data_IF_182533689409
#
_entry.id   IF_182533689409
#
_cell.length_a   1.000
_cell.length_b   1.000
_cell.length_c   1.000
_cell.angle_alpha   90.00
_cell.angle_beta   90.00
_cell.angle_gamma   90.00
#
_symmetry.space_group_name_H-M   'P 1'
#
loop_
_entity.id
_entity.type
_entity.pdbx_description
1 polymer ?
#
# COMPACT_ATOMS: atom_id res chain seq x y z
N UNK A 1 -15.34 8.74 -9.44
CA UNK A 1 -14.34 8.78 -8.72
C UNK A 1 -13.89 7.70 -8.45
N UNK A 2 -12.23 7.31 -8.37
CA UNK A 2 -11.82 6.41 -9.00
C UNK A 2 -10.97 5.90 -7.63
N UNK A 3 -10.99 4.77 -7.29
CA UNK A 3 -10.69 4.41 -5.72
C UNK A 3 -8.99 4.30 -6.34
N UNK A 4 -7.82 4.65 -4.95
CA UNK A 4 -6.77 4.95 -5.11
C UNK A 4 -5.79 4.10 -3.35
N UNK A 5 -4.88 3.86 -3.71
CA UNK A 5 -4.05 3.41 -2.81
C UNK A 5 -2.71 4.26 -2.41
N UNK A 6 -2.95 4.43 -0.87
CA UNK A 6 -1.84 5.58 -0.54
C UNK A 6 -1.00 4.67 1.00
N UNK A 7 0.20 5.07 0.92
CA UNK A 7 0.97 4.73 2.25
C UNK A 7 1.31 5.80 3.09
N UNK A 8 0.80 5.76 4.16
CA UNK A 8 1.01 6.28 5.25
C UNK A 8 2.24 5.48 6.64
N UNK A 9 3.32 6.55 6.52
CA UNK A 9 4.27 6.16 7.72
C UNK A 9 4.04 6.96 9.34
N UNK A 10 3.90 5.39 10.14
CA UNK A 10 3.69 6.55 11.77
C UNK A 10 5.30 5.87 12.54
N UNK A 11 5.04 7.03 13.46
CA UNK A 11 6.68 6.84 14.11
C UNK A 11 6.40 8.04 15.24
N UNK A 12 7.82 7.71 16.12
CA UNK A 12 8.22 9.11 16.87
C UNK A 12 7.73 10.01 16.50
N UNK A 13 8.46 10.49 15.42
CA UNK A 13 8.70 12.08 15.12
C UNK A 13 7.13 12.52 14.64
N UNK A 14 6.00 11.49 14.13
CA UNK A 14 4.99 12.38 13.95
C UNK A 14 4.32 11.24 12.81
N UNK A 15 3.09 11.76 11.73
CA UNK A 15 2.70 10.72 10.39
C UNK A 15 3.82 11.56 9.36
N UNK A 16 3.69 10.79 8.08
CA UNK A 16 4.28 11.03 7.30
C UNK A 16 3.75 10.14 5.97
N UNK A 17 2.56 11.23 5.44
CA UNK A 17 1.77 10.46 4.48
C UNK A 17 2.67 10.53 3.10
N UNK A 18 2.62 9.55 2.77
CA UNK A 18 3.22 9.38 1.29
C UNK A 18 2.14 9.13 -0.04
N UNK A 19 1.55 10.35 -0.25
CA UNK A 19 0.58 10.94 -1.51
C UNK A 19 1.14 10.19 -2.78
N UNK A 20 2.01 9.32 -2.94
CA UNK A 20 1.76 8.58 -4.39
C UNK A 20 0.53 7.54 -4.84
N UNK A 21 -0.04 7.87 -6.01
CA UNK A 21 -0.82 7.41 -6.33
C UNK A 21 -1.19 6.02 -6.84
N UNK A 22 -0.49 4.74 -6.08
CA UNK A 22 -0.70 3.26 -6.57
C UNK A 22 -1.73 2.96 -7.07
N UNK A 23 -2.19 3.25 -8.20
CA UNK A 23 -3.72 2.79 -8.86
C UNK A 23 -3.71 1.68 -9.89
N UNK A 24 -2.56 1.54 -10.54
CA UNK A 24 -2.07 0.32 -10.85
C UNK A 24 -2.26 -1.00 -9.88
N UNK A 25 -1.55 -0.51 -8.67
CA UNK A 25 -1.18 -1.89 -7.66
C UNK A 25 -2.71 -2.25 -7.09
N UNK A 26 -3.66 -1.47 -7.29
CA UNK A 26 -5.37 -1.49 -7.08
C UNK A 26 -5.94 -2.12 -7.98
N UNK A 27 -5.72 -1.70 -9.11
CA UNK A 27 -6.43 -2.10 -10.51
C UNK A 27 -6.23 -3.96 -10.35
N UNK A 28 -4.69 -4.34 -10.01
CA UNK A 28 -3.74 -5.47 -10.13
C UNK A 28 -4.40 -6.35 -9.33
N UNK A 29 -4.43 -5.62 -8.17
CA UNK A 29 -4.78 -6.86 -6.84
C UNK A 29 -4.80 -8.23 -6.52
N UNK A 30 -5.95 -8.37 -7.47
CA UNK A 30 -6.72 -9.68 -7.19
C UNK A 30 -5.13 -10.81 -8.52
N UNK A 31 -4.50 -10.17 -9.62
CA UNK A 31 -3.71 -10.76 -9.90
C UNK A 31 -1.78 -10.82 -9.23
N UNK A 32 -1.89 -10.10 -8.03
CA UNK A 32 -0.89 -9.53 -7.69
C UNK A 32 -1.23 -10.44 -6.46
N UNK A 33 -2.40 -11.22 -6.25
CA UNK A 33 -2.52 -11.67 -4.63
C UNK A 33 -2.40 -12.91 -5.07
N UNK A 34 -3.45 -13.34 -6.25
CA UNK A 34 -3.01 -14.66 -7.13
C UNK A 34 -1.63 -15.04 -7.20
N UNK A 35 -0.20 -14.36 -7.47
CA UNK A 35 0.99 -14.19 -7.68
C UNK A 35 1.46 -14.51 -6.39
N UNK A 36 1.10 -13.62 -5.56
CA UNK A 36 1.53 -13.96 -3.66
C UNK A 36 1.78 -14.98 -3.57
N UNK A 37 0.26 -15.71 -3.56
CA UNK A 37 0.03 -16.58 -3.31
C UNK A 37 0.65 -17.81 -3.97
N UNK A 38 1.24 -18.04 -5.26
CA UNK A 38 1.98 -18.64 -5.76
C UNK A 38 3.10 -19.11 -5.09
N UNK A 39 3.62 -17.85 -4.77
CA UNK A 39 5.16 -17.85 -4.37
C UNK A 39 5.09 -17.81 -2.82
N UNK A 40 3.83 -18.30 -2.49
CA UNK A 40 4.00 -18.70 -0.57
C UNK A 40 3.80 -17.31 0.39
N UNK A 41 3.99 -16.56 -0.48
CA UNK A 41 3.95 -14.90 0.49
C UNK A 41 2.42 -14.81 0.97
N UNK A 42 2.40 -14.00 1.85
CA UNK A 42 1.13 -13.02 1.99
C UNK A 42 0.77 -12.45 1.00
N UNK A 43 -0.94 -12.50 0.49
CA UNK A 43 -1.61 -11.34 -0.05
C UNK A 43 -1.07 -10.00 0.12
N UNK A 44 -0.92 -9.10 -1.04
CA UNK A 44 -0.69 -7.32 -1.04
C UNK A 44 -1.96 -6.93 -0.25
N UNK A 45 -3.48 -7.74 -0.63
CA UNK A 45 -4.46 -7.31 -0.17
C UNK A 45 -4.95 -7.23 1.43
N UNK A 46 -3.83 -8.23 1.80
CA UNK A 46 -4.12 -8.68 3.35
C UNK A 46 -3.53 -7.36 4.41
N UNK A 47 -2.72 -6.50 3.75
CA UNK A 47 -1.85 -5.38 3.99
C UNK A 47 -3.03 -3.82 4.10
N UNK A 48 -4.11 -3.90 3.14
CA UNK A 48 -4.76 -2.72 2.97
C UNK A 48 -6.08 -2.51 4.15
N UNK A 49 -5.96 -2.20 4.51
CA UNK A 49 -6.91 -1.05 5.30
C UNK A 49 -7.82 0.02 4.88
N UNK A 50 -9.29 -1.08 4.75
CA UNK A 50 -10.91 -0.11 4.40
C UNK A 50 -11.12 0.81 5.32
N UNK A 51 -10.86 1.14 6.58
CA UNK A 51 -11.04 2.01 7.63
C UNK A 51 -11.39 2.94 7.30
N UNK A 52 -10.70 3.27 6.51
CA UNK A 52 -10.33 4.82 5.77
C UNK A 52 -11.65 5.15 4.58
N UNK A 53 -11.45 4.22 3.82
CA UNK A 53 -12.91 4.15 3.14
C UNK A 53 -14.34 4.53 3.70
N UNK A 54 -14.57 3.73 4.84
CA UNK A 54 -15.38 3.66 5.17
C UNK A 54 -15.59 4.53 6.11
N UNK A 55 -14.84 5.43 6.31
CA UNK A 55 -14.25 6.88 7.51
C UNK A 55 -14.63 8.05 6.32
N UNK A 56 -14.64 7.99 5.17
CA UNK A 56 -14.61 9.16 3.82
C UNK A 56 -16.01 8.56 3.24
N UNK A 57 -16.75 7.05 3.20
CA UNK A 57 -18.40 7.18 3.02
C UNK A 57 -19.28 7.90 3.85
N UNK A 58 -19.02 7.55 5.49
CA UNK A 58 -19.34 8.08 6.18
C UNK A 58 -19.80 9.97 6.77
N UNK A 59 -18.58 10.35 6.16
CA UNK A 59 -18.89 11.45 6.65
C UNK A 59 -19.09 12.59 5.70
N UNK A 60 -19.22 11.86 4.34
CA UNK A 60 -19.96 12.48 3.24
C UNK A 60 -19.14 13.82 2.86
N UNK A 61 -18.86 14.39 3.34
CA UNK A 61 -17.71 16.32 2.53
C UNK A 61 -16.84 16.06 3.75
N UNK A 62 -15.62 16.52 3.39
CA UNK A 62 -14.12 17.13 4.54
C UNK A 62 -13.52 15.75 4.71
N UNK A 63 -12.65 16.06 3.85
CA UNK A 63 -11.09 15.41 4.42
C UNK A 63 -10.92 16.92 4.00
N UNK A 64 -10.96 17.78 4.73
CA UNK A 64 -10.25 19.08 4.90
C UNK A 64 -8.34 18.91 4.98
N UNK A 65 -7.67 19.44 4.47
CA UNK A 65 -6.49 19.45 4.21
C UNK A 65 -5.90 19.23 5.81
N UNK A 66 -6.26 19.13 6.75
CA UNK A 66 -6.10 19.04 8.16
C UNK A 66 -5.63 18.04 8.33
N UNK A 67 -4.27 17.53 8.55
CA UNK A 67 -4.05 15.81 8.91
C UNK A 67 -4.52 15.93 10.73
N UNK A 68 -4.72 16.92 11.42
CA UNK A 68 -4.90 17.06 12.87
C UNK A 68 -6.06 16.32 13.23
N UNK A 69 -7.24 16.38 12.35
CA UNK A 69 -8.14 15.01 12.98
C UNK A 69 -7.64 13.48 12.73
N UNK A 70 -7.10 13.08 12.37
CA UNK A 70 -7.09 11.53 11.82
C UNK A 70 -6.47 10.75 13.01
N UNK A 71 -7.18 10.90 13.91
CA UNK A 71 -6.72 10.15 15.52
C UNK A 71 -7.71 8.70 15.25
N UNK A 72 -6.97 7.84 14.02
CA UNK A 72 -7.69 6.75 13.67
C UNK A 72 -6.89 5.67 14.57
N UNK A 73 -7.38 5.76 15.69
CA UNK A 73 -6.73 4.58 16.79
C UNK A 73 -6.74 2.79 16.14
N UNK A 74 -8.27 3.00 15.56
CA UNK A 74 -8.73 2.04 14.71
C UNK A 74 -8.02 1.73 13.25
N UNK A 75 -7.06 2.06 12.38
CA UNK A 75 -5.95 1.88 11.62
C UNK A 75 -5.27 0.95 11.72
N UNK A 76 -5.48 -0.24 10.92
CA UNK A 76 -4.53 -0.92 10.74
C UNK A 76 -2.89 -0.74 10.52
N UNK A 77 -2.16 -0.49 11.33
CA UNK A 77 -0.77 -0.16 11.50
C UNK A 77 0.11 -1.66 11.43
N UNK A 78 1.01 -2.00 10.55
CA UNK A 78 2.23 -3.04 10.30
C UNK A 78 3.67 -2.65 10.64
N UNK A 79 3.85 -3.32 10.70
CA UNK A 79 5.80 -3.62 10.46
C UNK A 79 5.83 -3.84 9.38
N UNK A 80 7.13 -3.07 8.65
CA UNK A 80 7.29 -2.59 6.83
C UNK A 80 7.93 -3.94 6.95
N UNK A 81 8.66 -4.27 7.70
CA UNK A 81 9.37 -5.73 7.07
C UNK A 81 8.32 -7.16 6.49
N UNK A 82 7.48 -7.47 7.10
CA UNK A 82 6.39 -8.07 6.76
C UNK A 82 5.85 -8.07 5.11
N UNK A 83 5.52 -6.90 4.80
CA UNK A 83 4.74 -6.33 3.38
C UNK A 83 6.32 -6.22 2.69
N UNK A 84 6.88 -5.82 3.07
CA UNK A 84 8.47 -6.19 2.19
C UNK A 84 8.90 -7.46 1.77
N UNK A 85 8.66 -8.42 2.60
CA UNK A 85 8.62 -10.06 2.18
C UNK A 85 7.62 -10.09 0.78
N UNK A 86 6.81 -9.70 1.05
CA UNK A 86 6.00 -10.05 -0.24
C UNK A 86 6.04 -9.08 -1.53
N UNK A 87 6.30 -7.49 -1.39
CA UNK A 87 6.70 -7.12 -2.07
C UNK A 87 8.35 -7.31 -2.88
N UNK A 88 8.64 -7.21 -2.23
CA UNK A 88 10.07 -8.17 -2.78
C UNK A 88 10.14 -9.42 -3.81
N UNK A 89 9.53 -10.20 -3.14
CA UNK A 89 9.13 -11.57 -4.06
C UNK A 89 8.26 -11.47 -5.05
N UNK A 90 7.36 -10.24 -5.01
CA UNK A 90 6.47 -9.70 -6.40
C UNK A 90 7.28 -9.35 -7.02
N UNK A 91 8.15 -8.31 -7.44
CA UNK A 91 8.92 -7.70 -7.95
C UNK A 91 9.83 -8.47 -8.33
N UNK A 92 10.87 -9.09 -7.60
CA UNK A 92 11.28 -10.25 -8.18
C UNK A 92 10.70 -10.98 -9.64
N UNK A 93 9.72 -11.83 -9.08
CA UNK A 93 8.74 -12.12 -10.14
C UNK A 93 8.34 -11.27 -11.60
N UNK A 94 7.94 -10.79 -11.33
CA UNK A 94 7.71 -9.10 -12.34
C UNK A 94 8.83 -9.00 -13.28
N UNK A 95 9.88 -8.80 -12.88
CA UNK A 95 11.27 -8.34 -13.28
C UNK A 95 11.91 -9.71 -14.02
N UNK A 96 11.43 -10.43 -13.52
CA UNK A 96 11.68 -11.66 -14.23
C UNK A 96 11.25 -12.80 -15.42
N UNK A 97 9.59 -12.30 -15.17
CA UNK A 97 8.62 -12.64 -16.40
C UNK A 97 8.14 -11.03 -16.86
N UNK A 98 8.56 -10.30 -17.59
CA UNK A 98 7.85 -9.16 -18.23
C UNK A 98 6.37 -8.98 -18.59
N UNK A 99 5.46 -10.14 -18.34
CA UNK A 99 4.35 -10.28 -18.99
C UNK A 99 3.98 -11.03 -17.74
N UNK A 100 4.05 -11.24 -16.73
CA UNK A 100 3.05 -12.11 -15.96
C UNK A 100 1.93 -11.20 -15.48
N UNK A 101 1.70 -9.94 -15.86
CA UNK A 101 0.51 -8.95 -15.15
C UNK A 101 -0.55 -8.78 -16.70
N UNK A 102 -1.76 -8.88 -17.14
CA UNK A 102 -2.62 -8.81 -18.13
C UNK A 102 -2.36 -7.21 -18.73
N UNK A 103 -2.74 -6.42 -17.64
CA UNK A 103 -2.11 -5.29 -18.00
C UNK A 103 -1.22 -4.61 -17.61
N UNK A 104 -0.63 -3.55 -17.91
CA UNK A 104 0.74 -2.23 -17.35
C UNK A 104 1.76 -3.34 -16.63
N UNK A 105 2.12 -4.40 -16.52
CA UNK A 105 3.07 -4.90 -15.62
C UNK A 105 4.40 -3.93 -15.54
N UNK A 106 4.84 -2.80 -15.97
CA UNK A 106 6.17 -2.05 -16.31
C UNK A 106 5.63 -1.32 -15.15
N UNK A 107 4.85 -0.42 -15.02
CA UNK A 107 3.46 0.39 -14.00
C UNK A 107 3.40 -0.31 -12.97
N UNK A 108 2.92 -1.52 -12.74
CA UNK A 108 3.27 -2.30 -11.50
C UNK A 108 4.41 -2.45 -10.82
N UNK A 109 5.35 -3.03 -11.49
CA UNK A 109 7.00 -2.40 -11.38
C UNK A 109 7.08 -1.69 -10.54
N UNK A 110 7.17 -0.40 -11.23
CA UNK A 110 7.25 1.34 -10.92
C UNK A 110 6.89 1.20 -9.70
N UNK A 111 5.39 1.37 -9.73
CA UNK A 111 4.50 1.50 -8.05
C UNK A 111 4.78 0.48 -6.95
N UNK A 112 5.17 -1.00 -7.29
CA UNK A 112 5.70 -2.06 -6.01
C UNK A 112 7.29 -1.49 -6.30
N UNK A 113 8.13 -0.75 -6.71
CA UNK A 113 9.89 -0.49 -6.47
C UNK A 113 9.46 0.62 -5.33
N UNK A 114 8.26 1.55 -5.99
CA UNK A 114 7.91 2.94 -4.82
C UNK A 114 7.79 2.54 -3.44
N UNK A 115 6.78 1.37 -3.52
CA UNK A 115 6.34 0.77 -2.16
C UNK A 115 7.28 -0.09 -1.11
N UNK A 116 8.05 -0.77 -2.18
CA UNK A 116 9.75 -0.71 -1.86
C UNK A 116 10.84 -0.16 -1.07
N UNK A 117 10.64 0.91 -1.67
CA UNK A 117 11.53 2.00 -1.00
C UNK A 117 10.89 2.51 0.01
N UNK A 118 9.61 3.35 -0.10
CA UNK A 118 9.23 3.30 1.11
C UNK A 118 9.01 2.66 2.51
N UNK A 119 8.93 1.43 2.11
CA UNK A 119 9.16 0.41 3.10
C UNK A 119 10.35 0.08 3.74
N UNK A 120 11.06 0.57 3.06
CA UNK A 120 12.74 -0.01 3.12
C UNK A 120 12.77 1.41 4.10
N UNK A 121 12.60 2.27 4.03
CA UNK A 121 12.97 3.35 4.96
C UNK A 121 12.24 3.16 5.93
N UNK A 122 10.92 2.87 5.83
CA UNK A 122 10.48 3.17 7.09
C UNK A 122 10.80 2.02 8.03
N UNK A 123 11.21 0.65 7.72
CA UNK A 123 11.98 -0.03 8.36
C UNK A 123 13.25 0.09 9.20
N UNK A 124 14.10 0.83 8.12
CA UNK A 124 15.72 1.34 8.72
C UNK A 124 15.47 2.57 9.98
N UNK A 125 14.43 3.01 10.07
CA UNK A 125 13.28 4.29 10.60
C UNK A 125 12.96 3.74 12.11
N UNK A 126 12.27 2.39 12.05
CA UNK A 126 11.83 1.78 13.23
C UNK A 126 10.26 2.31 13.39
N UNK A 127 9.79 2.44 11.95
CA UNK A 127 8.67 3.25 11.53
C UNK A 127 7.38 2.35 11.41
N UNK A 128 6.48 2.68 11.64
CA UNK A 128 5.38 1.65 11.24
C UNK A 128 4.69 2.14 10.35
N UNK A 129 3.63 1.32 9.44
CA UNK A 129 3.77 1.85 8.01
C UNK A 129 1.71 0.69 8.05
N UNK A 130 1.05 1.86 6.87
CA UNK A 130 -0.46 1.65 7.14
C UNK A 130 -0.76 1.86 5.45
N UNK A 131 -1.43 0.91 4.69
CA UNK A 131 -1.83 1.28 3.31
C UNK A 131 -3.47 1.59 3.78
N UNK A 132 -3.79 2.38 2.85
CA UNK A 132 -4.80 3.21 2.80
C UNK A 132 -5.88 3.20 1.33
N UNK A 133 -7.13 2.76 1.23
CA UNK A 133 -7.92 2.77 0.70
C UNK A 133 -8.68 4.16 0.34
N UNK A 134 -8.43 5.05 -0.64
CA UNK A 134 -9.07 6.19 -1.00
C UNK A 134 -10.00 6.15 -1.83
N UNK A 135 -10.97 7.16 -1.75
CA UNK A 135 -11.95 7.48 -3.09
C UNK A 135 -11.95 8.85 -3.63
#
# INVERSE_FOLDING_TARGET
MSMRLWINLGGLQGRQPDKTDLVTLYEEIEALDDLAEALDQVPLSAYFDDTDLQYQLNDGDHFDDDEETWDNDEAEWFYPKECLLTVNALLAHLQANGEALAEDTEQAIRELSHVQQVLSQAESEGMVCHLMLVM
#
